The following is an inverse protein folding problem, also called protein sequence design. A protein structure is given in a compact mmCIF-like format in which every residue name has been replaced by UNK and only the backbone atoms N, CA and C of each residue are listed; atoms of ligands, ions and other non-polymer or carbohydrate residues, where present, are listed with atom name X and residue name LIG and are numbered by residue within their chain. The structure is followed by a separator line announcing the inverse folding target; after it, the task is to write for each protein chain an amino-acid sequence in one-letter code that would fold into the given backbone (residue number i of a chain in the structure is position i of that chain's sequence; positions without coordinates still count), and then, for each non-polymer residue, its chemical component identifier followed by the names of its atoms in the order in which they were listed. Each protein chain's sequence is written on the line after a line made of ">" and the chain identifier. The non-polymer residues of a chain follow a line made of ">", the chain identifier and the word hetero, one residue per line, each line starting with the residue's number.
data_IF_632820476957
#
_entry.id   IF_632820476957
#
_cell.length_a   1.000
_cell.length_b   1.000
_cell.length_c   1.000
_cell.angle_alpha   90.00
_cell.angle_beta   90.00
_cell.angle_gamma   90.00
#
_symmetry.space_group_name_H-M   'P 1'
#
loop_
_entity.id
_entity.type
_entity.pdbx_description
1 polymer ?
#
# COMPACT_ATOMS: atom_id res chain seq x y z
N UNK A 1 15.26 -4.62 -14.82
CA UNK A 1 13.85 -5.08 -15.20
C UNK A 1 13.01 -4.24 -14.33
N UNK A 2 11.87 -3.65 -14.66
CA UNK A 2 11.24 -2.74 -14.22
C UNK A 2 10.87 -3.62 -12.77
N UNK A 3 10.35 -2.70 -11.84
CA UNK A 3 9.34 -3.51 -11.11
C UNK A 3 8.21 -3.40 -11.29
N UNK A 4 7.95 -4.63 -11.67
CA UNK A 4 6.39 -4.67 -12.30
C UNK A 4 5.18 -5.17 -11.81
N UNK A 5 5.47 -4.96 -10.32
CA UNK A 5 4.80 -5.14 -9.04
C UNK A 5 3.08 -3.76 -9.37
N UNK A 6 3.33 -2.59 -9.78
CA UNK A 6 2.95 -1.59 -10.58
C UNK A 6 3.04 -1.18 -11.74
N UNK A 7 3.20 -2.10 -12.52
CA UNK A 7 3.15 -1.60 -13.77
C UNK A 7 1.89 -1.08 -13.95
N UNK A 8 1.86 -0.53 -15.50
CA UNK A 8 0.53 0.03 -15.68
C UNK A 8 -0.90 -0.47 -16.28
N UNK A 9 -0.49 -2.05 -16.35
CA UNK A 9 -1.36 -2.69 -17.04
C UNK A 9 -2.27 -3.06 -15.58
N UNK A 10 -1.35 -3.20 -14.77
CA UNK A 10 -1.98 -4.45 -13.54
C UNK A 10 -2.65 -2.90 -12.54
N UNK A 11 -1.98 -1.78 -12.61
CA UNK A 11 -2.26 -0.68 -11.62
C UNK A 11 -3.85 -0.70 -12.22
N UNK A 12 -4.18 -0.01 -13.77
CA UNK A 12 -5.48 0.11 -14.48
C UNK A 12 -6.39 -1.14 -13.70
N UNK A 13 -6.04 -2.32 -13.42
CA UNK A 13 -6.94 -3.47 -13.40
C UNK A 13 -7.10 -2.85 -11.80
N UNK A 14 -6.27 -3.24 -10.77
CA UNK A 14 -6.46 -2.68 -9.74
C UNK A 14 -7.71 -1.32 -9.88
N UNK A 15 -7.43 -0.26 -10.25
CA UNK A 15 -8.14 0.87 -10.27
C UNK A 15 -9.45 0.66 -10.90
N UNK A 16 -9.87 -0.55 -11.60
CA UNK A 16 -10.98 -0.72 -11.75
C UNK A 16 -11.69 -1.37 -11.16
N UNK A 17 -11.06 -2.58 -10.53
CA UNK A 17 -11.76 -3.18 -8.96
C UNK A 17 -11.90 -2.42 -7.78
N UNK A 18 -10.97 -1.28 -7.70
CA UNK A 18 -11.09 -0.50 -6.37
C UNK A 18 -12.91 0.71 -6.83
N UNK A 19 -12.77 0.96 -8.20
CA UNK A 19 -14.09 1.96 -8.32
C UNK A 19 -15.27 1.06 -8.11
N UNK A 20 -15.38 -0.25 -8.41
CA UNK A 20 -16.47 -1.40 -7.93
C UNK A 20 -16.61 -0.80 -6.56
N UNK A 21 -15.52 -1.39 -5.83
CA UNK A 21 -15.32 -1.74 -4.25
C UNK A 21 -15.79 0.15 -3.40
N UNK A 22 -15.02 0.86 -4.13
CA UNK A 22 -15.47 2.46 -3.78
C UNK A 22 -15.73 3.55 -4.40
N UNK A 23 -16.28 3.31 -5.59
CA UNK A 23 -16.44 4.41 -6.49
C UNK A 23 -16.78 5.77 -5.66
N UNK A 24 -17.91 5.38 -4.94
CA UNK A 24 -19.16 6.45 -4.23
C UNK A 24 -18.44 6.95 -3.02
N UNK A 25 -17.07 6.50 -2.56
CA UNK A 25 -16.69 6.95 -1.15
C UNK A 25 -15.74 8.58 -1.89
N UNK A 26 -15.24 9.62 -0.63
CA UNK A 26 -14.91 10.43 -0.69
C UNK A 26 -13.05 10.19 -1.30
N UNK A 27 -13.25 9.28 -0.59
CA UNK A 27 -11.39 8.48 -0.85
C UNK A 27 -11.27 8.34 -1.96
N UNK A 28 -12.07 7.93 -2.55
CA UNK A 28 -12.05 7.33 -3.80
C UNK A 28 -12.10 8.71 -5.07
N UNK A 29 -12.80 9.63 -4.83
CA UNK A 29 -12.90 10.97 -5.65
C UNK A 29 -11.62 11.72 -5.15
N UNK A 30 -11.20 11.98 -3.88
CA UNK A 30 -9.90 12.56 -3.71
C UNK A 30 -8.50 11.38 -4.44
N UNK A 31 -9.02 10.68 -4.85
CA UNK A 31 -7.67 9.44 -5.41
C UNK A 31 -7.73 9.98 -6.94
N UNK A 32 -8.73 10.06 -7.58
CA UNK A 32 -8.96 10.29 -8.93
C UNK A 32 -8.88 11.58 -9.26
N UNK A 33 -8.91 12.68 -8.24
CA UNK A 33 -8.35 14.01 -8.26
C UNK A 33 -6.79 13.76 -8.65
N UNK A 34 -6.04 13.19 -7.54
CA UNK A 34 -4.68 13.12 -7.79
C UNK A 34 -4.25 12.69 -8.69
N UNK A 35 -4.62 11.58 -8.86
CA UNK A 35 -4.62 10.82 -9.71
C UNK A 35 -3.99 11.36 -11.09
N UNK A 36 -5.40 12.15 -11.74
CA UNK A 36 -5.72 13.12 -12.75
C UNK A 36 -4.33 14.03 -13.41
N UNK A 37 -3.87 14.25 -12.05
CA UNK A 37 -2.72 15.76 -12.01
C UNK A 37 -1.78 14.96 -12.16
N UNK A 38 -1.25 13.58 -12.65
CA UNK A 38 0.29 13.29 -12.42
C UNK A 38 0.48 12.58 -13.84
N UNK A 39 1.79 12.93 -14.13
CA UNK A 39 1.81 12.16 -15.44
C UNK A 39 1.82 10.77 -15.03
N UNK A 40 2.13 9.89 -16.51
CA UNK A 40 2.50 8.53 -16.22
C UNK A 40 3.36 8.21 -15.30
N UNK A 41 4.80 9.03 -15.59
CA UNK A 41 6.14 8.84 -15.18
C UNK A 41 5.91 9.13 -13.73
N UNK A 42 5.26 10.42 -13.16
CA UNK A 42 4.85 10.22 -12.13
C UNK A 42 4.07 9.68 -11.34
N UNK A 43 2.84 9.17 -11.63
CA UNK A 43 2.39 7.39 -10.83
C UNK A 43 3.26 6.56 -10.61
N UNK A 44 4.29 6.30 -11.88
CA UNK A 44 5.19 5.27 -11.58
C UNK A 44 6.01 5.55 -10.53
N UNK A 45 6.32 6.78 -10.24
CA UNK A 45 7.58 7.51 -9.41
C UNK A 45 6.80 6.88 -7.83
N UNK A 46 5.12 7.48 -7.86
CA UNK A 46 4.31 7.37 -6.78
C UNK A 46 4.67 5.80 -6.04
N UNK A 47 4.21 4.60 -7.37
CA UNK A 47 3.97 3.56 -6.50
C UNK A 47 5.30 3.04 -6.41
N UNK A 48 6.48 3.10 -7.19
CA UNK A 48 7.92 2.77 -6.64
C UNK A 48 8.02 3.26 -5.09
N UNK A 49 7.55 4.62 -4.86
CA UNK A 49 8.17 4.84 -3.69
C UNK A 49 6.99 4.19 -2.39
N UNK A 50 6.16 3.78 -2.99
CA UNK A 50 4.92 3.45 -1.94
C UNK A 50 5.92 1.36 -1.86
N UNK A 51 6.13 1.13 -3.16
CA UNK A 51 7.08 0.19 -2.74
C UNK A 51 8.08 0.08 -1.58
N UNK A 52 8.83 0.76 -1.92
CA UNK A 52 10.33 1.28 -0.81
C UNK A 52 10.28 0.80 0.59
N UNK A 53 8.52 1.63 0.90
CA UNK A 53 7.85 1.32 1.83
C UNK A 53 7.91 0.15 2.71
N UNK A 54 7.33 -0.62 1.91
CA UNK A 54 7.43 -2.10 2.11
C UNK A 54 8.77 -2.89 1.91
N UNK A 55 9.66 -2.51 1.35
CA UNK A 55 10.93 -2.89 1.38
C UNK A 55 11.41 -2.50 2.32
N UNK A 56 11.32 -1.72 3.01
CA UNK A 56 11.63 -1.28 4.43
C UNK A 56 11.06 -2.10 5.66
N UNK A 57 10.00 -2.45 5.19
CA UNK A 57 9.38 -4.10 6.54
C UNK A 57 10.09 -5.06 5.98
N UNK A 58 10.49 -5.30 4.92
CA UNK A 58 11.39 -6.46 4.37
C UNK A 58 13.15 -6.49 5.10
N UNK A 59 13.10 -4.88 4.69
CA UNK A 59 14.79 -5.03 5.41
C UNK A 59 15.07 -5.09 7.57
N UNK A 60 14.11 -5.26 8.02
CA UNK A 60 13.96 -5.35 9.35
C UNK A 60 14.46 -6.12 9.91
N UNK A 61 15.64 -6.28 10.71
CA UNK A 61 15.75 -7.83 11.03
C UNK A 61 15.40 -8.41 11.97
N UNK A 62 14.45 -7.75 12.77
CA UNK A 62 13.72 -8.23 13.95
C UNK A 62 11.81 -8.23 12.81
N UNK A 63 11.68 -9.50 12.76
CA UNK A 63 9.76 -9.77 12.15
C UNK A 63 8.86 -9.46 13.28
N UNK A 64 9.14 -9.00 14.14
CA UNK A 64 7.82 -8.40 15.49
C UNK A 64 7.25 -7.63 14.79
N UNK A 65 5.86 -7.57 14.45
CA UNK A 65 4.93 -6.64 13.76
C UNK A 65 4.03 -5.44 14.79
N UNK A 66 4.86 -5.87 16.75
CA UNK A 66 4.46 -5.06 17.27
C UNK A 66 5.71 -4.16 17.25
N UNK A 67 6.84 -4.40 17.14
CA UNK A 67 8.04 -3.52 17.61
C UNK A 67 8.24 -2.07 16.76
N UNK A 68 8.33 -0.94 17.72
CA UNK A 68 8.67 0.08 17.60
C UNK A 68 9.07 0.47 16.19
N UNK A 69 9.60 -0.53 15.32
CA UNK A 69 10.33 -0.16 14.41
C UNK A 69 8.91 -0.44 12.98
N UNK A 70 8.49 -1.57 13.37
CA UNK A 70 7.60 -1.95 12.99
C UNK A 70 6.30 -0.95 12.57
N UNK A 71 6.14 -0.49 13.95
CA UNK A 71 4.97 0.50 13.95
C UNK A 71 4.75 1.71 13.39
N UNK A 72 6.45 2.02 13.48
CA UNK A 72 6.80 3.07 12.93
C UNK A 72 6.55 3.13 11.76
N UNK A 73 6.71 2.35 10.73
CA UNK A 73 6.17 2.09 9.16
C UNK A 73 5.32 1.83 9.08
N UNK A 74 3.99 1.40 9.85
CA UNK A 74 2.97 1.39 9.51
C UNK A 74 2.51 3.05 9.32
N UNK A 75 2.90 3.22 10.67
CA UNK A 75 2.70 5.05 10.31
C UNK A 75 3.13 5.81 9.22
N UNK A 76 4.30 5.56 8.59
CA UNK A 76 4.65 6.10 7.45
C UNK A 76 4.03 5.65 6.14
N UNK A 77 3.34 4.41 6.02
CA UNK A 77 3.21 3.94 5.19
C UNK A 77 1.21 4.51 5.12
N UNK A 78 0.91 4.78 6.05
CA UNK A 78 -0.49 5.60 6.31
C UNK A 78 -0.36 6.76 5.17
N UNK A 79 1.12 7.80 5.96
CA UNK A 79 0.95 9.17 5.77
C UNK A 79 1.75 9.00 4.33
N UNK A 80 2.31 8.03 3.70
CA UNK A 80 2.12 8.20 2.41
C UNK A 80 1.22 7.78 1.46
N UNK A 81 0.19 6.93 1.77
CA UNK A 81 -1.26 6.89 1.18
C UNK A 81 -1.88 8.16 1.14
N UNK A 82 -1.50 9.12 2.60
CA UNK A 82 -2.48 10.05 2.49
C UNK A 82 -1.68 11.04 1.75
N UNK A 83 -0.51 11.48 1.79
CA UNK A 83 0.30 12.51 0.61
C UNK A 83 0.25 12.35 -0.82
N UNK A 84 -0.10 10.68 -1.10
CA UNK A 84 0.06 10.94 -2.62
C UNK A 84 -1.07 9.78 -3.37
N UNK A 85 -1.96 9.77 -2.37
CA UNK A 85 -2.91 9.25 -2.95
C UNK A 85 -4.41 9.72 -2.76
N UNK A 86 -4.81 9.44 -1.53
CA UNK A 86 -6.21 9.92 -0.32
C UNK A 86 -5.84 9.90 0.97
N UNK A 87 -6.72 11.00 1.84
CA UNK A 87 -6.66 10.39 3.29
C UNK A 87 -6.70 9.09 3.81
N UNK A 88 -5.85 8.74 4.26
CA UNK A 88 -5.93 7.17 4.66
C UNK A 88 -5.96 7.34 5.94
N UNK A 89 -7.17 6.98 6.77
CA UNK A 89 -7.66 6.61 7.74
C UNK A 89 -7.45 5.71 8.32
N UNK A 90 -7.28 5.07 9.58
CA UNK A 90 -7.01 3.84 10.13
C UNK A 90 -8.17 2.69 9.90
N UNK A 91 -8.96 2.85 9.54
CA UNK A 91 -10.58 2.01 9.16
C UNK A 91 -9.89 1.44 7.92
N UNK A 92 -9.39 2.75 6.83
CA UNK A 92 -8.82 2.26 5.24
C UNK A 92 -7.77 1.44 5.20
N UNK A 93 -6.30 1.99 5.99
CA UNK A 93 -5.61 1.49 6.44
C UNK A 93 -5.36 -0.45 6.63
N UNK A 94 -6.53 -0.28 7.84
CA UNK A 94 -6.75 -1.67 8.23
C UNK A 94 -7.70 -2.64 6.89
N UNK A 95 -8.68 -2.19 5.76
CA UNK A 95 -8.81 -2.99 5.00
C UNK A 95 -7.58 -2.91 3.85
N UNK A 96 -6.46 -2.43 3.68
CA UNK A 96 -5.79 -2.14 2.83
C UNK A 96 -4.68 -3.43 3.35
N UNK A 97 -4.70 -3.51 4.14
CA UNK A 97 -3.88 -4.58 5.42
C UNK A 97 -4.31 -6.02 4.78
N UNK A 98 -5.59 -6.09 4.92
CA UNK A 98 -6.46 -7.28 4.96
C UNK A 98 -5.86 -8.02 3.77
N UNK A 99 -6.18 -6.80 2.48
CA UNK A 99 -6.21 -6.51 1.30
C UNK A 99 -4.78 -7.66 0.69
N UNK A 100 -3.58 -6.83 1.52
CA UNK A 100 -2.27 -7.38 0.94
C UNK A 100 -2.92 -8.67 1.43
N UNK A 101 -2.85 -9.31 2.33
CA UNK A 101 -2.78 -10.91 2.33
C UNK A 101 -3.98 -11.96 1.72
N UNK A 102 -5.07 -11.63 1.37
CA UNK A 102 -6.02 -11.81 0.65
C UNK A 102 -5.82 -11.76 -0.82
N UNK A 103 -5.40 -11.02 -1.52
CA UNK A 103 -5.22 -10.41 -2.41
C UNK A 103 -4.10 -11.19 -2.90
N UNK A 104 -4.07 -12.02 -3.52
CA UNK A 104 -2.62 -12.98 -4.14
C UNK A 104 -1.82 -11.89 -4.93
N UNK A 105 -2.13 -11.16 -5.92
CA UNK A 105 -1.03 -10.11 -6.44
C UNK A 105 -0.88 -9.06 -5.81
N UNK A 106 -1.34 -8.54 -4.83
CA UNK A 106 -0.91 -7.74 -4.04
C UNK A 106 -0.06 -8.62 -3.03
N UNK A 107 -0.09 -9.77 -2.61
CA UNK A 107 0.92 -10.28 -2.02
C UNK A 107 2.05 -11.08 -2.27
N UNK A 108 1.95 -11.02 -3.87
CA UNK A 108 2.84 -11.94 -4.68
C UNK A 108 3.92 -10.32 -4.94
N UNK A 109 3.55 -9.15 -5.22
CA UNK A 109 4.01 -7.94 -5.80
C UNK A 109 4.86 -7.43 -4.32
N UNK A 110 4.52 -7.46 -3.14
CA UNK A 110 4.84 -7.38 -2.00
C UNK A 110 5.66 -8.23 -1.46
N UNK A 111 5.67 -9.25 -1.28
CA UNK A 111 6.80 -10.52 -1.11
C UNK A 111 7.72 -10.23 -2.05
N UNK A 112 8.18 -9.56 -3.01
CA UNK A 112 9.33 -9.72 -4.21
C UNK A 112 10.17 -8.46 -3.30
N UNK A 113 9.87 -7.98 -2.44
CA UNK A 113 10.73 -7.19 -1.40
C UNK A 113 11.51 -8.14 -0.34
N UNK A 114 11.35 -9.21 -0.16
CA UNK A 114 11.26 -10.20 0.42
C UNK A 114 9.86 -11.39 0.82
N UNK A 115 10.26 -12.38 1.04
CA UNK A 115 9.43 -13.34 1.54
C UNK A 115 8.57 -13.40 2.80
N UNK A 116 7.55 -13.28 3.16
CA UNK A 116 6.52 -12.89 4.06
C UNK A 116 6.12 -11.77 4.28
N UNK A 117 6.83 -10.53 3.87
CA UNK A 117 6.87 -9.12 3.71
C UNK A 117 5.33 -9.08 3.80
N UNK A 118 4.36 -9.34 2.97
CA UNK A 118 3.24 -8.72 2.57
C UNK A 118 2.46 -9.19 4.23
N UNK A 119 2.55 -10.51 4.47
CA UNK A 119 2.01 -11.03 6.25
C UNK A 119 2.50 -9.80 7.52
N UNK A 120 3.62 -10.06 6.81
CA UNK A 120 4.69 -9.25 8.17
C UNK A 120 3.95 -7.49 7.89
N UNK A 121 3.79 -7.10 7.14
CA UNK A 121 3.16 -5.56 7.09
C UNK A 121 1.28 -5.49 7.55
N UNK A 122 0.68 -6.91 7.05
CA UNK A 122 -0.38 -6.94 7.32
C UNK A 122 -0.38 -6.33 8.68
N UNK A 123 0.06 -7.73 9.59
CA UNK A 123 0.17 -8.00 11.00
C UNK A 123 0.31 -6.40 11.45
N UNK A 124 1.38 -6.42 10.98
CA UNK A 124 1.82 -4.41 11.86
C UNK A 124 0.86 -3.23 11.78
N UNK A 125 -0.17 -3.64 10.27
CA UNK A 125 -0.95 -2.58 9.96
C UNK A 125 -1.92 -3.22 10.88
N UNK A 126 -2.45 -4.17 11.08
CA UNK A 126 -3.79 -4.47 12.26
C UNK A 126 -2.76 -4.15 13.73
N UNK A 127 -2.04 -4.01 14.29
CA UNK A 127 -1.33 -4.11 15.26
C UNK A 127 -1.93 -2.33 15.61
N UNK A 128 -0.95 -1.39 14.37
CA UNK A 128 -1.14 0.14 14.46
C UNK A 128 -2.96 0.70 14.26
N UNK A 129 -3.50 -0.23 13.65
CA UNK A 129 -4.87 0.24 13.48
C UNK A 129 -5.65 -0.22 14.80
N UNK A 130 -5.58 -1.38 15.73
CA UNK A 130 -5.78 -1.08 16.74
C UNK A 130 -5.19 -0.52 18.41
N UNK A 131 -4.23 0.53 18.23
CA UNK A 131 -3.86 0.84 19.14
C UNK A 131 -4.78 2.41 19.03
#
# INVERSE_FOLDING_TARGET
>A
MSFDAFDKKELDRYAAEARQRWGGTEAWKESERNTARRTAAQQQETADGLMQVFAKFAALPDKDPASDAAQTLAAELQQYITDHYYTCTKEILQGLGQMYTTDERFAANIDRCGAGTADFASQAIAIYCGR
#
